data_IF_340355640353
#
_entry.id   IF_340355640353
#
_cell.length_a   1.000
_cell.length_b   1.000
_cell.length_c   1.000
_cell.angle_alpha   90.00
_cell.angle_beta   90.00
_cell.angle_gamma   90.00
#
_symmetry.space_group_name_H-M   'P 1'
#
loop_
_entity.id
_entity.type
_entity.pdbx_description
1 polymer ?
#
# COMPACT_ATOMS: atom_id res chain seq x y z
N UNK A 1 10.36 -2.18 -9.00
CA UNK A 1 9.73 -1.90 -7.99
C UNK A 1 10.36 -0.32 -7.23
N UNK A 2 9.39 0.39 -6.94
CA UNK A 2 9.84 1.56 -6.91
C UNK A 2 10.21 1.80 -5.15
N UNK A 3 11.24 2.80 -4.42
CA UNK A 3 11.48 2.76 -3.33
C UNK A 3 10.72 3.62 -2.78
N UNK A 4 10.81 3.61 -1.11
CA UNK A 4 10.00 4.85 -0.47
C UNK A 4 9.54 5.66 -1.11
N UNK A 5 10.93 6.53 -1.74
CA UNK A 5 10.90 8.01 -2.15
C UNK A 5 10.33 8.00 -3.21
N UNK A 6 10.22 7.35 -4.14
CA UNK A 6 10.04 7.09 -5.55
C UNK A 6 8.68 7.01 -5.16
N UNK A 7 7.96 6.46 -4.51
CA UNK A 7 6.65 6.38 -4.65
C UNK A 7 5.68 7.36 -3.48
N UNK A 8 6.84 8.14 -2.86
CA UNK A 8 6.41 9.38 -2.10
C UNK A 8 6.67 10.44 -3.18
N UNK A 9 7.43 10.44 -4.13
CA UNK A 9 7.39 11.45 -5.04
C UNK A 9 6.53 11.69 -6.37
N UNK A 10 6.05 9.91 -6.77
CA UNK A 10 4.49 10.03 -7.32
C UNK A 10 3.73 10.01 -6.95
N UNK A 11 3.37 9.79 -5.58
CA UNK A 11 1.92 10.07 -4.79
C UNK A 11 1.94 11.85 -4.67
N UNK A 12 3.18 12.68 -4.35
CA UNK A 12 3.08 13.86 -4.35
C UNK A 12 2.75 14.86 -6.14
N UNK A 13 3.10 13.89 -7.09
CA UNK A 13 2.65 14.57 -8.34
C UNK A 13 1.33 14.14 -8.63
N UNK A 14 1.04 12.82 -7.85
CA UNK A 14 -0.78 12.72 -7.81
C UNK A 14 -1.53 13.51 -7.08
N UNK A 15 -1.00 13.81 -6.24
CA UNK A 15 -1.86 14.82 -5.25
C UNK A 15 -1.82 16.47 -5.62
N UNK A 16 -1.12 16.53 -6.31
CA UNK A 16 -0.78 17.92 -7.27
C UNK A 16 -1.52 17.97 -8.26
N UNK A 17 -1.72 17.04 -9.07
CA UNK A 17 -2.30 16.80 -10.44
C UNK A 17 -3.96 16.89 -9.59
N UNK A 18 -4.69 16.22 -9.14
CA UNK A 18 -5.80 16.54 -8.34
C UNK A 18 -6.26 18.07 -8.00
N UNK A 19 -5.33 18.38 -7.67
CA UNK A 19 -5.35 19.97 -7.30
C UNK A 19 -5.72 20.66 -8.32
N UNK A 20 -4.93 20.95 -8.67
CA UNK A 20 -4.89 21.29 -10.49
C UNK A 20 -6.38 20.76 -11.46
N UNK A 21 -6.81 19.59 -11.25
CA UNK A 21 -8.11 19.26 -12.07
C UNK A 21 -9.24 20.06 -11.07
N UNK A 22 -9.07 19.78 -9.96
CA UNK A 22 -10.25 20.76 -8.86
C UNK A 22 -10.10 22.29 -9.18
N UNK A 23 -8.94 22.71 -9.35
CA UNK A 23 -9.07 24.13 -9.94
C UNK A 23 -9.29 24.44 -11.05
N UNK A 24 -8.81 23.82 -12.33
CA UNK A 24 -9.28 23.99 -13.67
C UNK A 24 -10.39 23.95 -13.72
N UNK A 25 -11.32 22.39 -13.42
CA UNK A 25 -12.94 21.98 -13.63
C UNK A 25 -13.61 23.62 -12.20
N UNK A 26 -13.13 24.24 -11.21
CA UNK A 26 -13.48 25.46 -10.98
C UNK A 26 -13.58 26.76 -11.99
N UNK A 27 -12.49 26.84 -12.34
CA UNK A 27 -12.45 27.79 -13.88
C UNK A 27 -13.37 27.37 -15.08
N UNK A 28 -13.59 26.38 -15.44
CA UNK A 28 -14.50 25.68 -16.08
C UNK A 28 -16.19 25.81 -15.81
N UNK A 29 -16.32 25.68 -14.53
CA UNK A 29 -17.41 26.04 -14.18
C UNK A 29 -17.97 27.91 -13.99
N UNK A 30 -16.90 28.53 -13.45
CA UNK A 30 -17.11 29.74 -13.95
C UNK A 30 -17.63 30.63 -14.98
N UNK A 31 -16.95 29.95 -16.28
CA UNK A 31 -16.35 30.33 -17.38
C UNK A 31 -17.88 30.21 -18.02
N UNK A 32 -18.50 28.76 -17.67
CA UNK A 32 -19.89 28.49 -18.23
C UNK A 32 -21.08 29.53 -16.87
N UNK A 33 -20.70 28.98 -16.05
CA UNK A 33 -21.94 30.60 -15.40
C UNK A 33 -21.68 31.64 -16.07
N UNK A 34 -20.43 32.22 -15.52
CA UNK A 34 -20.55 33.77 -16.05
C UNK A 34 -21.45 33.77 -17.66
N UNK A 35 -21.02 33.19 -18.45
CA UNK A 35 -21.79 32.50 -19.81
C UNK A 35 -23.29 32.83 -19.72
N UNK A 36 -23.89 31.75 -18.94
CA UNK A 36 -24.90 31.95 -18.27
C UNK A 36 -25.72 32.97 -17.71
N UNK A 37 -25.13 33.89 -16.58
CA UNK A 37 -25.68 34.27 -15.79
C UNK A 37 -24.85 35.99 -16.09
N UNK A 38 -25.33 37.11 -16.97
CA UNK A 38 -24.34 38.21 -16.99
C UNK A 38 -24.47 38.91 -15.76
N UNK A 39 -25.19 38.60 -14.79
CA UNK A 39 -25.17 39.44 -13.64
C UNK A 39 -23.65 39.28 -12.72
N UNK A 40 -23.27 37.27 -12.92
CA UNK A 40 -22.66 36.77 -12.07
C UNK A 40 -21.33 37.63 -11.77
N UNK A 41 -20.67 37.74 -12.97
CA UNK A 41 -19.39 38.71 -12.47
C UNK A 41 -19.08 40.25 -11.78
N UNK A 42 -20.14 40.33 -12.05
CA UNK A 42 -20.48 41.46 -10.71
C UNK A 42 -21.02 40.96 -9.36
N UNK A 43 -21.56 40.44 -9.29
CA UNK A 43 -21.77 40.02 -7.69
C UNK A 43 -20.52 39.15 -7.08
N UNK A 44 -19.82 38.38 -7.83
CA UNK A 44 -18.26 38.04 -7.30
C UNK A 44 -17.24 39.55 -6.83
N UNK A 45 -17.40 40.38 -8.00
CA UNK A 45 -16.70 41.70 -7.56
C UNK A 45 -17.07 42.01 -6.43
N UNK A 46 -18.22 42.21 -5.99
CA UNK A 46 -19.36 42.59 -5.26
C UNK A 46 -18.61 41.89 -3.98
N UNK A 47 -19.14 40.65 -3.86
CA UNK A 47 -18.73 39.57 -3.01
C UNK A 47 -16.85 39.85 -2.86
N UNK A 48 -16.08 40.00 -3.34
CA UNK A 48 -14.64 40.28 -3.46
C UNK A 48 -14.30 41.73 -2.56
N UNK A 49 -14.63 42.49 -3.04
CA UNK A 49 -14.33 43.79 -2.54
C UNK A 49 -14.93 44.40 -1.15
N UNK A 50 -15.95 43.94 -1.01
CA UNK A 50 -16.36 43.64 0.88
C UNK A 50 -16.09 42.59 1.55
N UNK A 51 -15.01 41.53 0.75
CA UNK A 51 -14.12 40.79 1.74
C UNK A 51 -13.02 41.12 1.68
N UNK A 52 -12.39 42.47 1.29
CA UNK A 52 -11.40 43.10 0.87
C UNK A 52 -11.70 44.08 2.23
N UNK A 53 -12.19 44.39 2.38
CA UNK A 53 -13.22 45.57 3.10
C UNK A 53 -13.38 45.16 4.88
N UNK A 54 -13.88 44.26 4.26
CA UNK A 54 -14.24 42.98 5.90
C UNK A 54 -12.94 42.98 6.69
N UNK A 55 -11.80 42.40 5.94
CA UNK A 55 -10.25 42.13 6.58
C UNK A 55 -10.01 43.32 6.18
N UNK A 56 -9.78 44.71 5.80
CA UNK A 56 -9.00 45.46 6.71
C UNK A 56 -9.51 46.20 7.81
N UNK A 57 -10.73 46.02 7.89
CA UNK A 57 -11.08 46.55 9.01
C UNK A 57 -10.65 45.85 10.33
N UNK A 58 -10.38 44.63 10.12
CA UNK A 58 -9.98 43.45 11.18
C UNK A 58 -8.56 43.81 11.82
N UNK A 59 -7.58 44.16 10.48
CA UNK A 59 -6.51 44.55 10.47
C UNK A 59 -6.26 45.73 11.26
N UNK A 60 -7.04 46.81 10.91
CA UNK A 60 -7.41 48.05 12.21
C UNK A 60 -7.62 47.73 12.94
N UNK A 61 -8.16 47.18 13.95
CA UNK A 61 -8.82 47.02 15.39
C UNK A 61 -10.26 47.56 15.32
N UNK A 62 -10.58 47.72 14.06
CA UNK A 62 -11.68 48.24 14.08
C UNK A 62 -13.35 47.52 14.20
N UNK A 63 -14.15 48.17 14.95
CA UNK A 63 -15.18 47.33 14.55
C UNK A 63 -15.63 46.58 13.25
N UNK A 64 -15.90 45.32 12.94
CA UNK A 64 -16.54 44.13 11.76
C UNK A 64 -17.69 44.32 11.26
N UNK A 65 -18.76 44.42 12.99
CA UNK A 65 -19.85 44.02 12.74
C UNK A 65 -20.88 44.40 10.81
N UNK A 66 -20.72 45.60 10.46
CA UNK A 66 -21.64 46.68 9.31
C UNK A 66 -20.57 45.92 7.75
N UNK A 67 -19.35 45.74 8.13
CA UNK A 67 -18.68 44.82 7.27
C UNK A 67 -19.16 43.30 7.15
N UNK A 68 -18.97 42.82 7.96
CA UNK A 68 -19.42 41.31 8.06
C UNK A 68 -20.80 41.53 7.51
N UNK A 69 -22.16 42.30 7.98
CA UNK A 69 -23.31 41.94 7.21
C UNK A 69 -23.32 42.10 5.89
N UNK A 70 -22.16 42.97 5.51
CA UNK A 70 -22.66 43.05 4.03
C UNK A 70 -21.75 42.53 3.17
N UNK A 71 -20.89 41.54 3.78
CA UNK A 71 -20.14 40.94 3.35
C UNK A 71 -21.33 39.28 2.83
N UNK A 72 -21.70 38.88 4.03
CA UNK A 72 -23.17 37.71 4.16
C UNK A 72 -23.78 38.50 3.20
N UNK A 73 -24.80 39.37 3.20
CA UNK A 73 -25.50 40.21 2.06
C UNK A 73 -25.00 39.54 0.53
N UNK A 74 -23.87 40.15 0.34
CA UNK A 74 -23.42 40.04 -0.56
C UNK A 74 -23.28 38.65 -1.20
N UNK A 75 -22.47 37.74 -0.51
CA UNK A 75 -22.24 36.23 -0.44
C UNK A 75 -23.62 35.49 -1.00
N UNK A 76 -24.78 35.78 0.14
CA UNK A 76 -25.92 35.67 -0.72
C UNK A 76 -26.75 35.63 -1.76
N UNK A 77 -26.38 36.76 -1.86
CA UNK A 77 -26.99 37.36 -3.79
C UNK A 77 -26.46 36.89 -4.96
N UNK A 78 -25.27 36.67 -4.63
CA UNK A 78 -24.41 35.49 -5.39
C UNK A 78 -24.47 33.94 -5.30
N UNK A 79 -24.58 33.42 -4.03
CA UNK A 79 -25.49 32.44 -3.94
C UNK A 79 -27.27 31.67 -4.56
N UNK A 80 -27.85 33.29 -4.13
CA UNK A 80 -28.80 33.08 -5.20
C UNK A 80 -29.24 32.92 -6.64
N UNK A 81 -28.56 34.07 -6.97
CA UNK A 81 -28.03 33.75 -8.52
C UNK A 81 -27.74 32.55 -9.33
N UNK A 82 -26.63 31.64 -8.79
CA UNK A 82 -26.19 30.22 -9.26
C UNK A 82 -27.16 29.52 -8.43
N UNK A 83 -28.58 29.44 -7.68
CA UNK A 83 -29.42 28.59 -7.35
C UNK A 83 -30.81 29.13 -8.58
N UNK A 84 -30.65 29.87 -9.30
CA UNK A 84 -31.98 30.19 -9.14
C UNK A 84 -31.24 29.84 -11.49
N UNK A 85 -29.92 29.39 -12.00
CA UNK A 85 -29.82 28.48 -12.87
C UNK A 85 -29.07 27.50 -12.48
N UNK A 86 -29.90 26.49 -11.49
CA UNK A 86 -29.75 25.70 -11.14
C UNK A 86 -28.42 24.84 -10.65
N UNK A 87 -27.47 26.32 -10.32
CA UNK A 87 -25.82 25.56 -9.70
C UNK A 87 -26.26 25.44 -7.97
N UNK A 88 -25.33 24.79 -7.42
CA UNK A 88 -25.10 25.07 -5.72
C UNK A 88 -23.97 26.07 -5.92
N UNK A 89 -24.06 26.71 -3.92
CA UNK A 89 -24.09 28.09 -3.72
C UNK A 89 -22.17 27.75 -3.94
N UNK A 90 -21.69 26.26 -4.35
CA UNK A 90 -20.16 26.33 -4.35
C UNK A 90 -19.85 25.95 -5.54
N UNK A 91 -20.29 25.86 -6.56
CA UNK A 91 -20.11 25.58 -7.78
C UNK A 91 -19.17 25.86 -8.32
N UNK A 92 -18.88 27.28 -8.01
CA UNK A 92 -17.96 28.07 -8.42
C UNK A 92 -16.23 27.47 -7.34
N UNK A 93 -16.52 26.83 -6.73
CA UNK A 93 -15.12 26.86 -5.52
C UNK A 93 -14.48 25.24 -5.98
N UNK A 94 -12.81 25.05 -5.95
CA UNK A 94 -12.09 24.08 -6.35
C UNK A 94 -12.77 22.95 -5.38
N UNK A 95 -13.30 21.47 -5.72
CA UNK A 95 -13.98 20.33 -4.67
C UNK A 95 -12.00 19.97 -4.33
N UNK A 96 -11.37 19.72 -3.64
CA UNK A 96 -10.40 18.87 -3.44
C UNK A 96 -11.01 18.33 -2.59
N UNK A 97 -10.21 16.67 -3.12
CA UNK A 97 -10.11 15.58 -3.09
C UNK A 97 -9.45 15.07 -1.25
N UNK A 98 -9.08 15.99 -1.04
CA UNK A 98 -8.45 15.69 0.52
C UNK A 98 -8.80 17.39 1.09
N UNK A 99 -9.49 17.27 1.92
CA UNK A 99 -10.08 18.56 2.53
C UNK A 99 -9.00 19.23 3.62
N UNK A 100 -8.33 18.07 4.01
CA UNK A 100 -7.60 18.40 5.19
C UNK A 100 -5.95 19.48 4.84
N UNK A 101 -5.52 19.27 3.85
CA UNK A 101 -4.95 19.59 3.17
C UNK A 101 -4.98 20.54 1.57
N UNK A 102 -5.69 20.33 1.15
CA UNK A 102 -6.74 21.18 -0.34
C UNK A 102 -5.46 20.55 -1.45
N UNK A 103 -5.34 19.09 -1.09
CA UNK A 103 -4.15 18.16 -2.09
C UNK A 103 -3.66 19.32 -2.35
N UNK A 104 -2.40 20.07 -1.65
CA UNK A 104 -1.12 20.14 -1.48
C UNK A 104 0.05 19.15 -0.86
N UNK A 105 -0.80 17.77 -0.43
CA UNK A 105 0.41 17.02 0.45
C UNK A 105 0.99 17.08 1.50
N UNK A 106 0.67 18.49 1.68
CA UNK A 106 1.70 19.19 3.18
C UNK A 106 0.64 19.49 4.20
N UNK A 107 0.58 19.22 5.53
CA UNK A 107 -0.16 19.93 6.37
C UNK A 107 0.90 20.30 7.73
N UNK A 108 0.67 21.84 8.44
CA UNK A 108 1.65 22.29 9.47
C UNK A 108 3.22 21.58 8.89
N UNK A 109 3.77 22.31 7.63
CA UNK A 109 5.38 21.19 6.99
C UNK A 109 5.15 19.95 7.50
N UNK A 110 4.32 18.94 7.54
CA UNK A 110 4.19 17.48 7.18
C UNK A 110 3.66 16.81 6.35
N UNK A 111 3.88 15.68 6.08
CA UNK A 111 3.01 15.31 4.45
C UNK A 111 1.57 14.86 5.11
N UNK A 112 0.89 15.05 4.69
CA UNK A 112 -0.83 14.82 4.74
C UNK A 112 -0.99 13.07 4.59
N UNK A 113 -1.85 12.70 5.48
CA UNK A 113 -2.34 11.69 5.23
C UNK A 113 -2.25 10.68 3.75
N UNK A 114 -3.46 11.72 3.00
CA UNK A 114 -4.44 11.47 1.67
C UNK A 114 -2.25 11.37 0.71
N UNK A 115 -1.36 11.88 0.86
CA UNK A 115 -0.51 11.27 0.07
C UNK A 115 0.17 9.86 0.52
N UNK A 116 0.26 9.82 2.05
CA UNK A 116 0.17 8.15 2.53
C UNK A 116 -0.68 7.38 2.23
N UNK A 117 -1.75 7.42 1.89
CA UNK A 117 -3.06 6.77 1.11
C UNK A 117 -2.68 6.57 -0.29
N UNK A 118 -2.13 7.31 -1.16
CA UNK A 118 -1.31 7.21 -2.21
C UNK A 118 -0.37 6.50 -2.65
N UNK A 119 -0.12 6.38 -1.69
CA UNK A 119 1.37 5.47 -1.56
C UNK A 119 1.31 4.11 -1.75
N UNK A 120 0.46 4.00 -0.47
CA UNK A 120 0.04 2.77 0.17
C UNK A 120 -1.08 2.17 -1.19
N UNK A 121 -1.77 3.04 -2.28
CA UNK A 121 -2.24 2.13 -3.64
C UNK A 121 -1.11 2.02 -4.02
N UNK A 122 -0.13 2.79 -4.56
CA UNK A 122 0.58 2.30 -5.64
C UNK A 122 1.73 1.70 -5.12
N UNK A 123 2.22 0.64 -3.44
CA UNK A 123 2.55 0.08 -3.35
C UNK A 123 1.70 -1.52 -4.04
N UNK A 124 0.42 -1.09 -2.98
CA UNK A 124 -0.31 -2.60 -3.60
C UNK A 124 -0.77 -2.75 -4.93
N UNK A 125 -0.86 -1.40 -5.97
CA UNK A 125 -0.77 -2.20 -7.81
C UNK A 125 0.58 -2.52 -7.68
N UNK A 126 1.34 -2.46 -7.23
CA UNK A 126 2.78 -3.13 -7.73
C UNK A 126 2.74 -4.50 -7.51
N UNK A 127 2.45 -4.50 -6.01
CA UNK A 127 2.06 -6.40 -5.62
C UNK A 127 1.32 -6.90 -6.63
N UNK A 128 0.10 -6.50 -6.85
CA UNK A 128 -0.80 -6.89 -7.62
C UNK A 128 -0.43 -7.32 -9.13
N UNK A 129 1.00 -6.42 -9.34
CA UNK A 129 1.34 -6.49 -11.02
C UNK A 129 2.56 -7.88 -10.83
N UNK A 130 2.83 -8.04 -9.54
CA UNK A 130 4.19 -9.30 -9.33
C UNK A 130 3.66 -10.60 -8.69
N UNK A 131 2.18 -10.87 -8.14
CA UNK A 131 1.60 -11.48 -8.20
C UNK A 131 0.84 -12.52 -8.88
N UNK A 132 0.86 -13.77 -8.88
CA UNK A 132 -0.60 -14.21 -10.17
C UNK A 132 -1.80 -14.47 -8.86
N UNK A 133 -1.66 -13.57 -7.80
CA UNK A 133 -3.11 -13.51 -7.10
C UNK A 133 -3.07 -12.29 -6.79
N UNK A 134 -4.25 -11.36 -6.29
CA UNK A 134 -4.81 -9.91 -5.87
C UNK A 134 -3.86 -10.43 -4.26
N UNK A 135 -3.75 -8.84 -3.72
CA UNK A 135 -3.64 -9.03 -2.24
C UNK A 135 -4.51 -9.44 -2.03
N UNK A 136 -5.31 -10.26 -0.77
CA UNK A 136 -6.18 -10.77 -0.34
C UNK A 136 -6.28 -10.62 0.90
N UNK A 137 -7.19 -10.99 1.73
CA UNK A 137 -7.45 -11.18 3.14
C UNK A 137 -8.13 -12.36 3.69
N UNK A 138 -7.78 -12.15 5.06
CA UNK A 138 -7.49 -13.77 5.45
C UNK A 138 -9.39 -13.67 5.57
N UNK A 139 -10.51 -12.85 5.41
CA UNK A 139 -11.90 -13.29 5.36
C UNK A 139 -11.93 -13.81 3.78
N UNK A 140 -11.21 -14.23 2.96
CA UNK A 140 -10.98 -14.92 1.97
C UNK A 140 -10.36 -16.73 1.79
N UNK A 141 -9.90 -16.66 3.01
CA UNK A 141 -8.90 -17.82 3.15
C UNK A 141 -10.26 -18.83 4.23
N UNK A 142 -11.12 -19.39 3.28
CA UNK A 142 -11.87 -20.55 3.77
C UNK A 142 -11.46 -22.13 4.16
N UNK A 143 -12.33 -22.13 5.51
CA UNK A 143 -11.30 -23.06 6.37
C UNK A 143 -12.10 -24.18 5.59
N UNK A 144 -13.33 -24.65 5.14
CA UNK A 144 -13.83 -25.75 4.53
C UNK A 144 -12.74 -26.46 3.72
N UNK A 145 -12.09 -25.81 2.95
CA UNK A 145 -10.93 -26.42 2.11
C UNK A 145 -10.31 -27.34 3.32
N UNK A 146 -9.75 -26.79 4.30
CA UNK A 146 -9.01 -27.85 4.94
C UNK A 146 -9.73 -29.08 5.39
N UNK A 147 -9.20 -29.98 5.70
CA UNK A 147 -9.58 -32.20 6.17
C UNK A 147 -10.38 -31.69 7.51
N UNK A 148 -11.23 -31.60 7.50
CA UNK A 148 -11.93 -32.53 8.85
C UNK A 148 -11.33 -34.03 9.68
N UNK A 149 -10.33 -34.28 8.66
CA UNK A 149 -10.08 -35.60 9.37
C UNK A 149 -8.74 -35.17 10.55
N UNK A 150 -8.71 -36.20 11.37
CA UNK A 150 -7.45 -36.10 12.11
C UNK A 150 -6.60 -36.46 11.54
N UNK A 151 -5.23 -35.79 12.12
CA UNK A 151 -3.87 -35.68 11.80
C UNK A 151 -3.14 -36.60 13.31
N UNK A 152 -2.90 -37.51 13.02
CA UNK A 152 -2.18 -38.29 13.86
C UNK A 152 -0.47 -37.41 14.68
N UNK A 153 0.02 -36.55 13.55
CA UNK A 153 1.13 -35.83 14.13
C UNK A 153 0.55 -34.51 14.94
N UNK A 154 -0.47 -33.92 14.79
CA UNK A 154 -0.85 -33.23 15.19
C UNK A 154 -1.62 -33.42 16.83
N UNK A 155 -2.46 -34.17 16.33
CA UNK A 155 -3.11 -34.88 17.68
C UNK A 155 -4.19 -34.36 17.65
N UNK A 156 -4.98 -33.42 16.65
CA UNK A 156 -6.37 -32.49 16.47
C UNK A 156 -6.92 -32.69 14.67
N UNK A 157 -7.49 -32.56 14.24
CA UNK A 157 -8.23 -32.19 13.09
C UNK A 157 -7.46 -30.88 12.67
N UNK A 158 -7.01 -31.45 10.98
CA UNK A 158 -6.18 -30.39 10.32
C UNK A 158 -6.75 -29.10 10.57
N UNK A 159 -8.53 -29.38 10.14
CA UNK A 159 -9.17 -28.06 9.88
C UNK A 159 -9.23 -27.49 11.36
N UNK A 160 -8.99 -27.59 12.27
CA UNK A 160 -8.89 -26.99 13.84
C UNK A 160 -7.36 -26.36 13.64
N UNK A 161 -6.75 -27.40 13.97
CA UNK A 161 -5.44 -26.67 13.71
C UNK A 161 -4.78 -25.59 12.62
N UNK A 162 -5.66 -25.65 11.09
CA UNK A 162 -5.61 -24.75 10.45
C UNK A 162 -5.81 -23.40 10.71
N UNK A 163 -7.26 -23.41 11.42
CA UNK A 163 -7.87 -22.17 12.29
C UNK A 163 -6.69 -21.28 12.66
N UNK A 164 -6.79 -22.05 13.49
CA UNK A 164 -5.53 -21.49 15.05
C UNK A 164 -4.12 -20.72 14.05
N UNK A 165 -3.42 -21.23 13.32
CA UNK A 165 -2.76 -21.28 12.61
C UNK A 165 -3.08 -19.43 11.72
N UNK A 166 -4.15 -19.68 11.01
CA UNK A 166 -4.37 -18.44 10.40
C UNK A 166 -4.60 -17.18 11.38
N UNK A 167 -5.31 -17.36 12.66
CA UNK A 167 -5.94 -16.63 13.90
C UNK A 167 -4.06 -15.69 14.12
N UNK A 168 -3.45 -16.84 14.60
CA UNK A 168 -1.86 -16.50 14.91
C UNK A 168 -1.32 -15.55 13.76
N UNK A 169 -1.61 -15.78 12.51
CA UNK A 169 -1.04 -15.05 11.38
C UNK A 169 -1.64 -13.65 11.17
N UNK A 170 -3.17 -13.98 11.60
CA UNK A 170 -4.22 -12.69 11.57
C UNK A 170 -3.14 -11.88 12.64
N UNK A 171 -3.47 -12.28 13.82
CA UNK A 171 -2.89 -11.55 15.19
C UNK A 171 -1.55 -10.68 14.81
N UNK A 172 -0.55 -11.87 13.72
CA UNK A 172 0.76 -11.18 13.71
C UNK A 172 0.44 -9.81 12.76
N UNK A 173 -0.34 -10.00 11.86
CA UNK A 173 -0.28 -8.61 10.93
C UNK A 173 -0.81 -7.53 11.42
N UNK A 174 -2.09 -7.63 12.61
CA UNK A 174 -2.73 -6.88 13.80
C UNK A 174 -1.81 -6.68 14.29
N UNK A 175 -0.48 -7.28 14.88
CA UNK A 175 0.01 -6.41 15.77
C UNK A 175 1.37 -6.21 15.12
N UNK A 176 1.63 -5.91 13.91
CA UNK A 176 2.61 -5.60 13.15
C UNK A 176 3.68 -3.94 13.40
N UNK A 177 5.03 -4.35 13.66
CA UNK A 177 5.59 -3.31 13.50
C UNK A 177 6.96 -3.51 12.70
N UNK A 178 7.77 -2.76 12.77
CA UNK A 178 9.32 -3.12 12.51
C UNK A 178 10.16 -3.77 12.83
N UNK A 179 9.54 -4.37 14.23
CA UNK A 179 10.63 -4.69 15.17
C UNK A 179 10.28 -6.81 15.44
N UNK A 180 9.00 -6.84 14.49
CA UNK A 180 8.31 -8.05 14.41
C UNK A 180 9.31 -9.24 14.15
N UNK A 181 9.10 -10.32 14.43
CA UNK A 181 9.73 -11.64 14.14
C UNK A 181 9.50 -11.90 12.77
N UNK A 182 10.73 -12.32 12.04
CA UNK A 182 10.36 -13.01 10.53
C UNK A 182 9.75 -14.35 10.90
N UNK A 183 9.15 -14.60 9.62
CA UNK A 183 7.97 -15.76 9.77
C UNK A 183 8.65 -16.60 8.48
N UNK A 184 8.35 -18.12 8.84
CA UNK A 184 8.46 -18.92 7.50
C UNK A 184 7.27 -19.81 7.35
N UNK A 185 6.48 -19.49 6.65
CA UNK A 185 5.29 -20.44 5.98
C UNK A 185 6.13 -21.78 5.01
N UNK A 186 5.70 -22.84 5.71
CA UNK A 186 6.17 -24.22 5.08
C UNK A 186 4.52 -25.01 5.03
N UNK A 187 4.82 -25.82 4.07
CA UNK A 187 4.24 -26.96 3.20
C UNK A 187 4.15 -27.06 2.01
N UNK A 188 3.29 -28.30 1.59
CA UNK A 188 3.30 -28.61 0.10
C UNK A 188 2.27 -27.71 -0.70
N UNK A 189 2.54 -27.57 -1.81
CA UNK A 189 1.90 -26.79 -3.03
C UNK A 189 0.53 -26.81 -2.72
N UNK A 190 -0.11 -25.44 -2.65
CA UNK A 190 -1.78 -25.73 -3.07
C UNK A 190 -2.29 -25.47 -1.72
N UNK A 191 -1.75 -24.78 -0.18
CA UNK A 191 -2.17 -24.92 0.63
C UNK A 191 -2.74 -23.77 1.27
N UNK A 192 -2.39 -22.14 0.64
CA UNK A 192 -2.90 -21.30 1.03
C UNK A 192 -1.58 -20.06 1.19
N UNK A 193 -0.39 -20.85 1.69
CA UNK A 193 0.60 -19.64 1.83
C UNK A 193 1.29 -18.90 1.49
N UNK A 194 0.70 -18.60 -0.23
CA UNK A 194 0.75 -17.19 -0.74
C UNK A 194 -0.10 -16.37 -0.39
N UNK A 195 -1.49 -16.82 -0.67
CA UNK A 195 -2.69 -16.13 -0.10
C UNK A 195 -2.75 -15.43 1.33
N UNK A 196 -2.00 -15.92 2.52
CA UNK A 196 -1.96 -15.63 4.15
C UNK A 196 -0.45 -14.80 4.21
N UNK A 197 0.53 -14.75 3.21
CA UNK A 197 1.43 -14.34 2.76
C UNK A 197 1.04 -12.66 2.90
N UNK A 198 0.03 -12.30 1.29
CA UNK A 198 -0.55 -11.52 0.94
C UNK A 198 -1.74 -10.69 1.52
N UNK A 199 -2.47 -11.43 2.65
CA UNK A 199 -2.85 -11.67 3.01
C UNK A 199 -2.57 -10.17 4.29
N UNK A 200 -1.30 -11.03 5.05
CA UNK A 200 -0.42 -10.04 6.05
C UNK A 200 0.12 -8.67 5.44
N UNK A 201 0.73 -8.76 3.86
CA UNK A 201 0.97 -7.77 3.28
C UNK A 201 0.04 -6.95 3.28
N UNK A 202 -1.34 -6.64 2.66
CA UNK A 202 -2.92 -6.49 2.73
C UNK A 202 -2.28 -5.48 4.09
N UNK A 203 -2.83 -6.10 5.11
CA UNK A 203 -3.11 -5.03 6.25
C UNK A 203 -1.94 -4.36 7.02
N UNK A 204 -0.78 -4.93 6.82
CA UNK A 204 0.21 -4.10 7.16
C UNK A 204 0.35 -2.75 6.15
N UNK A 205 0.18 -2.95 4.87
CA UNK A 205 0.02 -1.95 4.15
C UNK A 205 -0.53 -1.07 4.72
N UNK A 206 -1.88 -1.43 5.02
CA UNK A 206 -2.87 -0.29 5.55
C UNK A 206 -2.54 0.16 6.77
N UNK A 207 -2.23 -0.34 7.49
CA UNK A 207 -1.03 0.57 8.76
C UNK A 207 0.14 1.46 8.15
N UNK A 208 0.15 1.66 7.02
CA UNK A 208 1.48 2.73 6.43
C UNK A 208 3.07 1.79 6.37
N UNK A 209 3.36 0.80 7.01
CA UNK A 209 4.74 0.06 6.45
C UNK A 209 4.95 0.08 4.85
N UNK A 210 6.38 -0.05 4.70
CA UNK A 210 6.39 -0.07 3.32
C UNK A 210 6.49 -1.72 2.97
N UNK A 211 5.90 -2.44 2.04
CA UNK A 211 5.89 -3.65 1.80
C UNK A 211 6.02 -4.16 0.47
N UNK A 212 7.32 -5.02 0.99
CA UNK A 212 7.95 -5.52 -0.56
C UNK A 212 7.81 -7.16 -0.46
N UNK A 213 6.74 -7.42 -2.06
CA UNK A 213 6.73 -8.81 -1.87
C UNK A 213 7.18 -8.93 -3.67
N UNK A 214 8.10 -10.22 -3.34
CA UNK A 214 8.67 -11.07 -4.89
C UNK A 214 8.71 -12.54 -4.80
N UNK A 215 8.56 -12.77 -5.86
CA UNK A 215 8.34 -14.06 -6.23
C UNK A 215 10.30 -14.51 -6.23
N UNK A 216 10.47 -15.44 -5.49
CA UNK A 216 11.60 -15.55 -5.44
C UNK A 216 12.38 -16.18 -6.54
N UNK A 217 11.62 -17.27 -7.17
CA UNK A 217 12.33 -17.23 -8.87
C UNK A 217 12.75 -16.24 -9.73
N UNK A 218 11.81 -15.57 -9.69
CA UNK A 218 11.28 -14.46 -10.74
C UNK A 218 12.42 -13.15 -10.23
N UNK A 219 12.64 -12.83 -8.78
CA UNK A 219 13.52 -11.67 -8.28
C UNK A 219 14.73 -11.89 -8.55
N UNK A 220 15.49 -13.05 -7.95
CA UNK A 220 16.87 -13.74 -8.66
C UNK A 220 16.90 -13.79 -10.18
N UNK A 221 15.97 -14.47 -11.01
CA UNK A 221 16.17 -14.38 -12.22
C UNK A 221 16.57 -12.96 -13.03
N UNK A 222 15.69 -12.46 -12.38
CA UNK A 222 16.07 -10.98 -12.69
C UNK A 222 17.28 -10.05 -12.70
N UNK A 223 17.56 -10.47 -11.12
CA UNK A 223 19.00 -10.26 -10.54
C UNK A 223 20.46 -10.28 -11.56
N UNK A 224 19.92 -11.93 -11.82
CA UNK A 224 21.55 -12.82 -12.44
C UNK A 224 21.41 -12.19 -13.76
N UNK A 225 20.18 -11.93 -14.64
CA UNK A 225 20.08 -11.24 -15.43
C UNK A 225 20.64 -9.89 -15.82
N UNK A 226 20.44 -9.10 -14.67
CA UNK A 226 21.48 -7.61 -14.67
C UNK A 226 22.77 -7.85 -14.36
N UNK A 227 23.29 -8.70 -13.72
CA UNK A 227 24.18 -8.92 -12.85
C UNK A 227 25.30 -9.13 -14.19
N UNK A 228 25.25 -10.24 -15.13
CA UNK A 228 25.87 -10.89 -15.93
C UNK A 228 25.32 -10.06 -17.17
N UNK A 229 24.26 -9.27 -17.45
CA UNK A 229 24.16 -8.25 -18.81
C UNK A 229 24.82 -6.86 -18.27
N UNK A 230 23.88 -6.28 -19.07
CA UNK A 230 24.44 -4.44 -19.12
C UNK A 230 23.19 -3.89 -18.34
N UNK A 231 23.53 -3.28 -16.78
CA UNK A 231 22.75 -2.49 -16.02
C UNK A 231 23.63 -1.36 -16.24
N UNK A 232 23.33 -0.26 -16.90
CA UNK A 232 23.55 1.06 -17.08
C UNK A 232 22.79 1.78 -16.05
N UNK A 233 21.68 1.90 -15.67
CA UNK A 233 21.07 2.32 -14.85
C UNK A 233 21.21 1.96 -13.11
N UNK A 234 21.61 0.95 -13.00
CA UNK A 234 22.53 0.37 -11.15
C UNK A 234 20.98 -0.34 -10.84
N UNK A 235 20.00 -1.17 -12.18
CA UNK A 235 18.31 -1.55 -11.67
C UNK A 235 18.82 -2.46 -10.63
N UNK A 236 20.08 -3.65 -10.09
CA UNK A 236 20.37 -4.68 -9.96
C UNK A 236 20.96 -4.18 -8.05
N UNK A 237 21.55 -2.76 -8.07
CA UNK A 237 21.59 -2.59 -7.20
C UNK A 237 20.15 -1.55 -6.09
N UNK A 238 19.81 -1.70 -6.59
CA UNK A 238 17.91 -0.49 -6.78
C UNK A 238 17.21 -1.41 -6.14
N UNK A 239 16.67 -2.91 -6.83
CA UNK A 239 16.37 -3.67 -6.67
C UNK A 239 16.67 -4.28 -5.53
N UNK A 240 18.04 -4.74 -5.31
CA UNK A 240 18.32 -5.10 -3.84
C UNK A 240 18.34 -4.40 -2.50
N UNK A 241 18.63 -2.82 -2.48
CA UNK A 241 18.66 -2.25 -1.76
C UNK A 241 17.02 -1.82 -1.18
N UNK A 242 16.21 -2.01 -2.48
CA UNK A 242 14.56 -1.59 -1.92
C UNK A 242 14.26 -3.03 -1.26
N UNK A 243 14.30 -4.16 -1.47
CA UNK A 243 14.06 -5.32 -0.62
C UNK A 243 15.19 -5.41 0.66
N UNK A 244 16.03 -4.80 0.68
CA UNK A 244 17.15 -4.89 1.95
C UNK A 244 16.21 -3.82 2.99
N UNK A 245 16.05 -2.91 2.19
CA UNK A 245 15.24 -1.48 3.73
C UNK A 245 13.72 -1.54 3.58
N UNK A 246 13.23 -2.51 3.26
CA UNK A 246 11.39 -2.45 3.04
C UNK A 246 11.23 -2.67 4.64
N UNK A 247 10.33 -2.32 5.37
CA UNK A 247 9.47 -2.76 6.50
C UNK A 247 8.97 -4.24 6.96
N UNK A 248 8.63 -4.73 5.57
CA UNK A 248 7.81 -6.30 5.62
C UNK A 248 8.54 -6.43 4.04
N UNK A 249 9.72 -7.53 3.66
CA UNK A 249 9.99 -7.64 2.69
C UNK A 249 9.21 -9.81 2.34
N UNK A 250 8.69 -9.68 1.80
CA UNK A 250 7.99 -11.21 1.47
C UNK A 250 8.96 -11.95 0.13
N UNK A 251 9.37 -13.17 0.39
CA UNK A 251 9.94 -13.85 -0.60
C UNK A 251 9.15 -15.06 -0.66
N UNK A 252 8.15 -14.75 -1.85
CA UNK A 252 7.31 -16.27 -2.13
C UNK A 252 8.25 -17.18 -2.55
N UNK A 253 7.73 -17.83 -2.41
CA UNK A 253 8.12 -19.35 -3.13
C UNK A 253 9.42 -19.92 -3.42
N UNK A 254 10.10 -19.74 -2.20
CA UNK A 254 11.25 -19.87 -2.13
C UNK A 254 11.70 -21.72 -2.16
N UNK A 255 12.79 -22.21 -3.26
CA UNK A 255 13.28 -23.61 -3.74
C UNK A 255 12.69 -23.73 -4.59
N UNK A 256 11.86 -22.93 -5.22
CA UNK A 256 11.27 -23.08 -6.59
C UNK A 256 12.04 -22.04 -8.04
N UNK A 257 13.23 -21.70 -7.55
CA UNK A 257 14.51 -21.28 -8.39
C UNK A 257 15.07 -22.14 -8.90
N UNK A 258 16.05 -21.82 -9.43
CA UNK A 258 17.43 -22.08 -10.41
C UNK A 258 18.52 -22.20 -9.37
N UNK A 259 18.96 -23.13 -8.41
CA UNK A 259 19.96 -22.56 -7.94
C UNK A 259 21.27 -22.10 -8.38
N UNK A 260 21.80 -21.30 -8.21
CA UNK A 260 23.38 -20.83 -8.53
C UNK A 260 24.11 -20.47 -7.51
N UNK A 261 25.66 -20.19 -7.45
CA UNK A 261 26.41 -19.32 -7.02
C UNK A 261 25.99 -18.37 -6.65
N UNK A 262 25.53 -17.43 -7.53
CA UNK A 262 24.74 -15.86 -7.21
C UNK A 262 23.89 -16.02 -6.38
N UNK A 263 22.96 -16.54 -7.00
CA UNK A 263 21.28 -16.34 -5.69
C UNK A 263 21.67 -17.35 -4.70
N UNK A 264 22.95 -18.07 -4.09
CA UNK A 264 23.31 -18.50 -2.74
C UNK A 264 24.06 -17.19 -2.25
N UNK A 265 24.85 -16.38 -3.01
CA UNK A 265 25.51 -15.24 -2.48
C UNK A 265 24.31 -14.04 -2.42
N UNK A 266 23.48 -13.78 -3.04
CA UNK A 266 22.74 -12.84 -3.17
C UNK A 266 21.52 -12.93 -1.99
N UNK A 267 20.73 -14.15 -2.08
CA UNK A 267 19.88 -14.65 -0.53
C UNK A 267 20.93 -14.25 0.69
N UNK A 268 21.77 -14.77 0.84
CA UNK A 268 22.55 -14.60 2.19
C UNK A 268 22.84 -13.46 2.50
N UNK A 269 23.80 -12.01 1.63
CA UNK A 269 23.52 -10.89 1.75
C UNK A 269 22.20 -10.38 2.38
N UNK A 270 21.23 -10.75 1.22
CA UNK A 270 20.22 -9.81 1.61
C UNK A 270 19.43 -10.69 3.27
N UNK A 271 19.31 -11.66 3.13
CA UNK A 271 18.87 -11.92 4.61
C UNK A 271 19.70 -11.60 6.15
N UNK A 272 21.34 -11.78 5.94
CA UNK A 272 22.11 -11.10 6.75
C UNK A 272 22.13 -9.38 6.89
N UNK A 273 21.40 -8.75 5.90
CA UNK A 273 21.36 -7.36 6.06
C UNK A 273 20.28 -7.25 6.71
N UNK A 274 19.03 -7.40 6.78
CA UNK A 274 17.87 -7.64 7.20
C UNK A 274 17.77 -8.31 8.73
N UNK A 275 18.36 -9.42 8.69
CA UNK A 275 18.29 -9.80 9.93
C UNK A 275 19.16 -8.94 11.05
N UNK A 276 20.76 -8.48 10.38
CA UNK A 276 21.28 -7.28 11.10
C UNK A 276 20.57 -5.98 11.47
N UNK A 277 19.65 -5.82 10.99
CA UNK A 277 18.93 -4.35 10.74
C UNK A 277 17.78 -4.64 11.68
N UNK A 278 17.08 -5.96 11.58
CA UNK A 278 16.13 -6.39 12.40
C UNK A 278 15.10 -5.99 12.14
N UNK A 279 14.77 -6.29 10.85
CA UNK A 279 13.47 -5.94 9.55
C UNK A 279 13.26 -7.52 9.55
N UNK A 280 11.00 -7.23 9.51
CA UNK A 280 10.73 -8.65 9.12
C UNK A 280 11.07 -9.14 7.80
N UNK A 281 11.38 -10.66 8.00
CA UNK A 281 11.06 -11.13 6.08
C UNK A 281 10.13 -12.16 6.31
N UNK A 282 9.04 -12.48 5.47
CA UNK A 282 8.54 -13.75 5.65
C UNK A 282 8.59 -14.12 4.42
N UNK A 283 9.16 -15.76 5.08
CA UNK A 283 9.41 -16.84 3.08
C UNK A 283 8.07 -17.42 3.48
N UNK A 284 7.68 -17.90 1.96
CA UNK A 284 6.74 -18.87 1.48
C UNK A 284 7.90 -19.66 1.05
N UNK A 285 7.26 -21.24 1.50
CA UNK A 285 8.52 -22.44 1.04
C UNK A 285 7.85 -24.00 0.86
N UNK A 286 7.97 -24.19 0.19
CA UNK A 286 7.19 -25.60 -0.23
C UNK A 286 8.13 -27.15 0.36
N UNK A 287 9.53 -26.69 0.83
CA UNK A 287 10.33 -27.65 1.24
C UNK A 287 10.51 -27.30 3.21
N UNK A 288 9.94 -28.75 3.37
CA UNK A 288 9.39 -29.08 4.79
C UNK A 288 10.72 -29.51 5.67
N UNK A 289 11.66 -29.99 4.54
CA UNK A 289 12.74 -30.69 5.43
C UNK A 289 13.74 -30.08 5.47
N UNK A 290 14.82 -29.76 6.89
CA UNK A 290 15.69 -29.01 6.94
C UNK A 290 16.99 -29.45 6.36
N UNK A 291 16.86 -30.63 6.68
CA UNK A 291 17.96 -31.42 5.41
C UNK A 291 18.39 -30.87 4.05
N UNK A 292 16.97 -30.88 3.27
CA UNK A 292 16.94 -30.36 2.25
C UNK A 292 17.27 -29.23 1.97
N UNK A 293 17.13 -28.13 2.94
CA UNK A 293 16.87 -26.83 2.84
C UNK A 293 18.27 -26.40 3.13
N UNK A 294 19.15 -27.25 3.61
CA UNK A 294 21.01 -26.95 4.10
C UNK A 294 21.05 -27.45 2.98
N UNK A 295 21.00 -28.12 2.15
CA UNK A 295 21.43 -28.69 0.50
C UNK A 295 21.31 -28.57 -0.42
N UNK A 296 19.91 -27.79 -0.73
CA UNK A 296 19.74 -26.15 -1.68
C UNK A 296 20.10 -24.86 -1.39
N UNK A 297 20.14 -24.52 0.10
CA UNK A 297 21.22 -23.03 0.21
C UNK A 297 22.03 -23.10 1.12
N UNK A 298 23.01 -24.16 1.88
CA UNK A 298 23.79 -24.12 2.53
C UNK A 298 23.92 -24.07 3.87
N UNK A 299 24.19 -24.57 5.10
CA UNK A 299 24.08 -24.38 6.34
C UNK A 299 24.07 -23.16 6.39
N UNK A 300 24.45 -21.94 6.22
CA UNK A 300 24.95 -20.23 6.54
C UNK A 300 23.38 -19.86 6.32
N UNK A 301 22.89 -20.41 5.33
CA UNK A 301 21.28 -19.92 4.91
C UNK A 301 20.03 -20.43 5.52
N UNK A 302 20.50 -21.75 5.40
CA UNK A 302 19.65 -22.63 6.67
C UNK A 302 19.67 -22.60 8.41
N UNK A 303 20.58 -21.81 8.50
CA UNK A 303 20.51 -21.53 10.26
C UNK A 303 20.05 -20.20 10.33
N UNK A 304 20.05 -19.00 9.41
CA UNK A 304 19.44 -18.05 8.98
C UNK A 304 17.78 -18.53 8.87
N UNK A 305 17.40 -18.95 8.50
CA UNK A 305 16.03 -19.20 8.23
C UNK A 305 15.21 -19.78 9.80
N UNK A 306 16.14 -20.61 10.54
CA UNK A 306 15.78 -21.21 11.68
C UNK A 306 15.53 -20.62 12.71
N UNK A 307 16.03 -19.23 12.54
CA UNK A 307 15.69 -18.34 13.29
C UNK A 307 14.11 -17.49 12.99
N UNK A 308 13.77 -17.88 11.77
CA UNK A 308 12.22 -17.61 11.57
C UNK A 308 11.31 -18.17 12.24
N UNK A 309 10.32 -17.82 13.13
CA UNK A 309 8.98 -18.60 13.31
C UNK A 309 8.25 -19.32 12.13
N UNK A 310 8.70 -21.00 12.17
CA UNK A 310 7.57 -21.29 11.49
C UNK A 310 6.30 -21.65 11.47
N UNK A 311 5.61 -21.45 10.74
CA UNK A 311 3.79 -22.02 9.95
C UNK A 311 3.95 -23.09 9.51
N UNK A 312 3.54 -24.59 9.66
CA UNK A 312 3.58 -25.51 8.86
C UNK A 312 1.89 -25.77 8.21
N UNK A 313 1.77 -25.38 7.15
CA UNK A 313 0.38 -25.29 6.62
C UNK A 313 0.33 -26.90 5.82
N UNK A 314 -0.91 -27.89 6.45
CA UNK A 314 -1.08 -28.78 6.65
C UNK A 314 -2.89 -28.96 5.69
N UNK A 315 -2.97 -29.79 5.01
CA UNK A 315 -4.30 -30.43 4.22
C UNK A 315 -3.91 -30.92 2.99
N UNK A 316 -5.06 -30.52 2.18
CA UNK A 316 -5.18 -31.30 0.73
C UNK A 316 -5.15 -30.04 0.02
N UNK A 317 -4.63 -30.34 -1.55
CA UNK A 317 -4.56 -28.71 -2.56
C UNK A 317 -5.35 -28.44 -2.71
N UNK A 318 -5.83 -27.32 -2.15
CA UNK A 318 -7.13 -26.20 -2.39
C UNK A 318 -7.26 -25.79 -4.07
N UNK A 319 -6.04 -25.84 -4.60
CA UNK A 319 -6.27 -25.12 -5.82
C UNK A 319 -6.90 -26.24 -6.95
N UNK A 320 -6.82 -27.67 -6.33
CA UNK A 320 -7.40 -28.59 -7.15
C UNK A 320 -8.33 -28.77 -6.77
N UNK A 321 -9.03 -28.94 -5.68
CA UNK A 321 -10.31 -28.79 -4.92
C UNK A 321 -11.32 -27.69 -5.59
N UNK A 322 -10.63 -26.32 -5.35
CA UNK A 322 -11.15 -25.32 -6.50
C UNK A 322 -12.10 -25.11 -7.65
N UNK A 323 -10.80 -26.49 -8.43
CA UNK A 323 -10.82 -26.48 -10.08
C UNK A 323 -12.20 -27.82 -10.42
N UNK A 324 -12.40 -28.79 -8.91
CA UNK A 324 -13.74 -29.45 -9.48
C UNK A 324 -14.85 -28.91 -8.81
N UNK A 325 -14.41 -27.90 -8.23
CA UNK A 325 -16.33 -27.03 -8.45
C UNK A 325 -16.63 -25.99 -9.15
N UNK A 326 -15.63 -25.83 -10.40
CA UNK A 326 -16.14 -24.97 -11.33
C UNK A 326 -16.13 -25.53 -12.62
#
# INVERSE_FOLDING_TARGET
MRTKNELYQEAMRTVAARRQMARARAEDARAEAEAAIPALRHAEEEVRVRGIRCALAGAAGKDRTDAAAALTDARKKLADLLASSGRPADALEPHFTCRLCEDTGIVDGRTCSCVHKVMQQLRRSEIEALSSLSISSFDTMELRYYPARMDASLGEPVRSYMSTLLDDLRGYADEFDTTSESLMLLGNAGLGKTHAALAIAGEVLEKGFDVIYVSSPDFFSKLEALHFGSDPAGEEEMLLRTAAGADLLILDDLGSEFNSSFLISTLYSLLNNRLGAKLPTIVTTNITDGALLEKLYTEKISSRLSSFVPFLFMGDDIRAQKAEET
#
